data_IF_282776629374
#
_entry.id   IF_282776629374
#
_cell.length_a   1.000
_cell.length_b   1.000
_cell.length_c   1.000
_cell.angle_alpha   90.00
_cell.angle_beta   90.00
_cell.angle_gamma   90.00
#
_symmetry.space_group_name_H-M   'P 1'
#
loop_
_entity.id
_entity.type
_entity.pdbx_description
1 polymer ?
#
# COMPACT_ATOMS: atom_id res chain seq x y z
N UNK A 1 -48.96 -37.65 -2.57
CA UNK A 1 -47.80 -38.76 -2.70
C UNK A 1 -46.89 -37.83 -3.48
N UNK A 2 -45.59 -36.93 -2.61
CA UNK A 2 -44.78 -36.25 -2.78
C UNK A 2 -43.61 -37.14 -3.47
N UNK A 3 -43.51 -37.14 -4.93
CA UNK A 3 -42.20 -37.29 -5.53
C UNK A 3 -40.55 -36.61 -5.13
N UNK A 4 -40.06 -36.98 -4.60
CA UNK A 4 -38.74 -36.71 -3.64
C UNK A 4 -38.04 -36.79 -5.07
N UNK A 5 -37.44 -35.55 -5.98
CA UNK A 5 -36.61 -35.96 -6.88
C UNK A 5 -35.36 -35.97 -6.33
N UNK A 6 -34.37 -37.09 -6.98
CA UNK A 6 -33.44 -37.87 -6.29
C UNK A 6 -32.23 -36.90 -7.04
N UNK A 7 -31.75 -35.52 -6.46
CA UNK A 7 -30.66 -35.11 -6.72
C UNK A 7 -29.53 -35.66 -6.50
N UNK A 8 -28.85 -35.63 -7.86
CA UNK A 8 -27.27 -36.59 -8.25
C UNK A 8 -26.09 -36.33 -7.20
N UNK A 9 -25.90 -36.92 -6.42
CA UNK A 9 -24.58 -36.26 -5.74
C UNK A 9 -23.52 -35.87 -6.10
N UNK A 10 -23.35 -36.31 -7.78
CA UNK A 10 -22.08 -36.16 -8.89
C UNK A 10 -22.42 -34.47 -8.55
N UNK A 11 -23.36 -33.77 -8.79
CA UNK A 11 -23.20 -32.54 -9.28
C UNK A 11 -22.90 -31.58 -7.95
N UNK A 12 -23.11 -32.25 -6.71
CA UNK A 12 -22.96 -31.28 -5.50
C UNK A 12 -21.44 -31.30 -5.53
N UNK A 13 -20.70 -32.68 -5.43
CA UNK A 13 -19.25 -32.21 -5.61
C UNK A 13 -18.32 -31.55 -6.60
N UNK A 14 -19.14 -31.23 -7.70
CA UNK A 14 -18.39 -30.26 -8.69
C UNK A 14 -18.50 -29.29 -8.23
N UNK A 15 -19.30 -28.66 -7.25
CA UNK A 15 -19.23 -26.74 -6.33
C UNK A 15 -18.69 -26.86 -5.73
N UNK A 16 -17.75 -27.65 -4.72
CA UNK A 16 -17.73 -27.38 -3.83
C UNK A 16 -16.08 -27.11 -3.89
N UNK A 17 -15.48 -27.38 -5.45
CA UNK A 17 -13.86 -26.89 -5.60
C UNK A 17 -13.91 -25.50 -6.14
N UNK A 18 -14.79 -24.43 -5.92
CA UNK A 18 -14.39 -22.99 -5.83
C UNK A 18 -14.31 -22.68 -4.67
N UNK A 19 -12.53 -22.84 -4.37
CA UNK A 19 -12.06 -22.14 -3.76
C UNK A 19 -12.62 -20.52 -4.19
N UNK A 20 -12.97 -20.55 -2.67
CA UNK A 20 -13.08 -18.83 -2.52
C UNK A 20 -11.53 -18.05 -1.91
N UNK A 21 -11.13 -17.44 -3.29
CA UNK A 21 -9.90 -16.80 -2.24
C UNK A 21 -10.54 -15.36 -1.68
N UNK A 22 -10.57 -15.48 -0.35
CA UNK A 22 -10.94 -14.65 0.90
C UNK A 22 -9.76 -13.26 0.98
N UNK A 23 -9.86 -12.50 -0.47
CA UNK A 23 -9.38 -11.52 -0.29
C UNK A 23 -9.20 -10.13 0.82
N UNK A 24 -8.73 -10.34 2.00
CA UNK A 24 -8.68 -9.80 3.35
C UNK A 24 -8.77 -8.41 2.59
N UNK A 25 -9.49 -7.50 3.32
CA UNK A 25 -8.98 -6.13 2.75
C UNK A 25 -8.42 -5.43 4.37
N UNK A 26 -7.65 -4.52 4.03
CA UNK A 26 -6.89 -3.74 5.40
C UNK A 26 -7.37 -2.13 4.83
N UNK A 27 -8.14 -1.57 5.06
CA UNK A 27 -8.40 -0.32 4.92
C UNK A 27 -8.00 0.62 5.11
N UNK A 28 -7.18 1.38 4.88
CA UNK A 28 -6.35 2.67 6.23
C UNK A 28 -7.33 3.56 6.90
N UNK A 29 -8.70 3.89 6.34
CA UNK A 29 -9.44 4.61 7.34
C UNK A 29 -9.89 4.08 8.49
N UNK A 30 -9.75 2.26 8.66
CA UNK A 30 -10.21 1.58 9.10
C UNK A 30 -9.39 1.85 10.67
N UNK A 31 -7.95 2.39 10.04
CA UNK A 31 -7.13 2.53 11.26
C UNK A 31 -6.15 3.88 11.42
N UNK A 32 -7.86 4.82 11.09
CA UNK A 32 -7.49 6.40 11.40
C UNK A 32 -6.57 6.80 10.58
N UNK A 33 -6.68 6.54 9.10
CA UNK A 33 -6.06 7.68 8.04
C UNK A 33 -7.22 8.85 7.87
N UNK A 34 -6.80 9.75 7.28
CA UNK A 34 -7.89 11.22 7.10
C UNK A 34 -7.90 11.24 5.42
N UNK A 35 -8.84 11.10 4.89
CA UNK A 35 -8.01 11.76 3.36
C UNK A 35 -8.50 13.03 2.90
N UNK A 36 -8.12 14.18 3.93
CA UNK A 36 -8.38 15.63 3.97
C UNK A 36 -6.68 15.70 2.73
N UNK A 37 -5.80 14.87 2.51
CA UNK A 37 -4.47 15.32 2.23
C UNK A 37 -3.66 16.60 2.89
N UNK A 38 -3.91 16.45 4.02
CA UNK A 38 -3.43 17.59 5.50
C UNK A 38 -3.01 16.72 6.70
N UNK A 39 -3.85 15.91 7.17
CA UNK A 39 -3.28 14.76 8.20
C UNK A 39 -2.50 14.00 7.85
N UNK A 40 -1.56 13.93 8.71
CA UNK A 40 -0.25 12.89 8.60
C UNK A 40 -1.18 11.73 8.62
N UNK A 41 -1.04 10.93 8.27
CA UNK A 41 -1.59 9.33 7.90
C UNK A 41 -0.73 8.28 8.10
N UNK A 42 0.50 8.73 8.64
CA UNK A 42 2.15 7.58 8.21
C UNK A 42 1.50 6.40 9.27
N UNK A 43 1.19 7.03 10.16
CA UNK A 43 0.88 5.67 11.75
C UNK A 43 -0.32 4.86 11.23
N UNK A 44 -1.41 5.64 10.40
CA UNK A 44 -2.58 4.98 9.81
C UNK A 44 -1.95 3.63 9.30
N UNK A 45 -0.83 4.04 7.90
CA UNK A 45 -0.83 3.05 7.06
C UNK A 45 0.46 2.20 7.47
N UNK A 46 1.04 3.01 8.47
CA UNK A 46 1.71 1.58 9.16
C UNK A 46 1.06 0.61 10.09
N UNK A 47 -0.35 0.80 10.74
CA UNK A 47 -0.93 0.20 11.36
C UNK A 47 -1.51 -1.11 10.39
N UNK A 48 -2.41 -0.56 9.19
CA UNK A 48 -2.73 -1.02 8.54
C UNK A 48 -2.03 -2.58 7.82
N UNK A 49 -0.50 -1.84 7.10
CA UNK A 49 0.43 -2.67 6.79
C UNK A 49 0.75 -3.77 7.59
N UNK A 50 1.26 -3.54 9.14
CA UNK A 50 1.24 -4.20 9.89
C UNK A 50 0.31 -5.29 10.16
N UNK A 51 -1.25 -5.10 10.12
CA UNK A 51 -2.14 -6.23 10.26
C UNK A 51 -2.41 -6.79 9.00
N UNK A 52 -2.43 -6.10 7.82
CA UNK A 52 -2.20 -6.69 6.62
C UNK A 52 -0.80 -7.55 6.45
N UNK A 53 -0.09 -7.34 6.60
CA UNK A 53 1.55 -8.17 6.08
C UNK A 53 1.23 -9.77 6.94
N UNK A 54 0.81 -9.64 8.79
CA UNK A 54 0.32 -10.57 9.33
C UNK A 54 -0.14 -11.23 9.64
N UNK A 55 -0.95 -11.32 8.31
CA UNK A 55 -2.92 -11.65 7.46
C UNK A 55 -2.13 -13.50 7.34
N UNK A 56 -2.92 -14.62 7.66
CA UNK A 56 -3.38 -16.03 6.82
C UNK A 56 -3.49 -16.12 5.52
N UNK A 57 -4.36 -15.35 5.49
CA UNK A 57 -5.07 -14.77 4.01
C UNK A 57 -3.72 -14.39 2.93
N UNK A 58 -4.26 -14.26 1.83
CA UNK A 58 -3.71 -13.16 0.90
C UNK A 58 -4.37 -11.89 1.00
N UNK A 59 -3.55 -10.69 1.51
CA UNK A 59 -3.99 -9.38 2.12
C UNK A 59 -3.96 -8.37 0.97
N UNK A 60 -4.80 -7.60 0.94
CA UNK A 60 -4.92 -6.16 0.15
C UNK A 60 -4.76 -5.26 1.16
N UNK A 61 -3.93 -4.27 1.28
CA UNK A 61 -3.98 -3.22 1.89
C UNK A 61 -4.71 -1.92 1.00
N UNK A 62 -6.06 -1.28 0.94
CA UNK A 62 -6.73 -0.62 0.53
C UNK A 62 -6.47 0.72 0.97
N UNK A 63 -6.41 1.49 0.06
CA UNK A 63 -6.16 2.92 0.09
C UNK A 63 -7.15 3.54 -0.80
N UNK A 64 -8.56 4.06 0.08
CA UNK A 64 -9.74 4.25 -0.98
C UNK A 64 -9.35 5.63 -1.34
N UNK A 65 -10.98 6.44 -2.34
CA UNK A 65 -10.68 6.95 -2.96
C UNK A 65 -10.62 8.33 -1.67
N UNK A 66 -9.85 9.73 -2.24
CA UNK A 66 -9.19 10.61 -1.05
C UNK A 66 -8.20 11.23 -1.84
N UNK A 67 -7.16 11.83 -0.66
CA UNK A 67 -5.95 12.27 -0.62
C UNK A 67 -5.34 12.12 0.27
N UNK A 68 -4.21 11.24 0.53
CA UNK A 68 -3.51 11.14 1.99
C UNK A 68 -2.24 11.86 1.99
N UNK A 69 -2.09 12.27 2.94
CA UNK A 69 -0.72 12.75 3.52
C UNK A 69 -0.04 11.96 4.27
N UNK A 70 1.30 11.92 3.29
CA UNK A 70 2.02 10.34 4.36
C UNK A 70 3.73 10.98 4.51
N UNK A 71 4.66 10.72 5.37
CA UNK A 71 5.51 11.23 6.02
C UNK A 71 6.60 10.39 5.66
N UNK A 72 7.73 10.25 5.73
CA UNK A 72 8.58 9.00 5.16
C UNK A 72 7.87 8.11 6.32
N UNK A 73 8.33 7.04 5.16
CA UNK A 73 7.91 5.66 5.80
C UNK A 73 7.93 4.61 5.15
N UNK A 74 8.59 3.52 6.23
CA UNK A 74 8.68 1.99 5.68
C UNK A 74 7.99 1.09 5.92
N UNK A 75 7.77 0.29 4.79
CA UNK A 75 7.37 -1.02 4.90
C UNK A 75 7.88 -2.24 5.11
N UNK A 76 8.10 -2.64 6.00
CA UNK A 76 9.03 -3.86 6.19
C UNK A 76 8.10 -5.65 6.21
N UNK A 77 8.63 -6.08 5.81
CA UNK A 77 8.67 -7.51 5.95
C UNK A 77 9.60 -8.62 6.29
N UNK A 78 9.69 -9.74 6.33
CA UNK A 78 9.38 -10.86 5.85
C UNK A 78 7.39 -10.42 6.26
N UNK A 79 6.66 -10.74 5.44
CA UNK A 79 5.39 -10.84 5.24
C UNK A 79 4.93 -12.00 5.19
N UNK A 80 3.51 -12.89 6.02
CA UNK A 80 3.24 -14.08 6.06
C UNK A 80 2.95 -14.68 4.08
N UNK A 81 2.17 -13.30 4.02
CA UNK A 81 1.92 -13.94 2.37
C UNK A 81 1.80 -12.84 1.45
N UNK A 82 1.50 -12.58 0.01
CA UNK A 82 1.51 -12.16 -0.79
C UNK A 82 0.94 -10.37 -0.36
N UNK A 83 1.86 -9.39 -0.94
CA UNK A 83 1.05 -8.14 -0.18
C UNK A 83 0.71 -7.58 -1.33
N UNK A 84 -0.63 -6.90 -1.01
CA UNK A 84 -1.50 -6.32 -2.69
C UNK A 84 -1.09 -4.98 -1.66
N UNK A 85 -1.23 -3.68 -2.53
CA UNK A 85 -1.69 -2.40 -2.35
C UNK A 85 -2.45 -1.93 -3.30
N UNK A 86 -3.51 -1.48 -3.04
CA UNK A 86 -4.67 -1.21 -3.69
C UNK A 86 -4.66 0.45 -3.42
N UNK A 87 -4.28 1.05 -4.58
CA UNK A 87 -4.39 2.44 -4.67
C UNK A 87 -5.47 2.74 -5.22
N UNK A 88 -6.49 3.18 -4.71
CA UNK A 88 -7.74 4.39 -5.70
C UNK A 88 -8.13 5.63 -5.35
N UNK A 89 -6.94 6.26 -4.54
CA UNK A 89 -6.73 7.74 -4.25
C UNK A 89 -5.82 8.23 -4.50
N UNK A 90 -4.94 9.08 -3.82
CA UNK A 90 -3.31 9.68 -3.84
C UNK A 90 -3.26 9.82 -2.76
N UNK A 91 -1.90 8.98 -2.34
CA UNK A 91 -0.76 9.05 -1.42
C UNK A 91 0.40 10.49 -1.61
N UNK A 92 -0.01 11.69 -0.93
CA UNK A 92 1.02 12.59 -1.42
C UNK A 92 2.00 13.14 -0.35
N UNK A 93 3.24 13.43 -1.02
CA UNK A 93 4.41 13.93 0.16
C UNK A 93 4.13 15.37 0.75
N UNK A 94 4.77 15.20 2.14
CA UNK A 94 4.86 16.82 2.84
C UNK A 94 5.69 17.88 1.83
N UNK A 95 5.30 18.74 1.62
CA UNK A 95 6.10 19.95 0.80
C UNK A 95 7.50 20.44 1.34
N UNK A 96 7.55 19.89 2.60
CA UNK A 96 9.00 19.84 3.10
C UNK A 96 9.70 19.06 3.02
N UNK A 97 10.86 18.86 2.29
CA UNK A 97 12.23 17.93 1.84
C UNK A 97 12.88 17.48 2.87
N UNK A 98 13.02 18.38 4.27
CA UNK A 98 13.37 18.38 5.07
C UNK A 98 13.00 16.45 5.45
N UNK A 99 11.72 16.24 5.60
CA UNK A 99 11.74 14.83 5.85
C UNK A 99 12.03 13.59 5.46
N UNK A 100 12.69 13.86 4.13
CA UNK A 100 13.63 12.77 3.60
C UNK A 100 14.82 12.24 3.63
N UNK A 101 15.73 13.59 4.42
CA UNK A 101 17.17 13.30 4.62
C UNK A 101 17.17 12.26 5.88
N UNK A 102 16.54 12.19 6.77
CA UNK A 102 17.03 11.25 7.56
C UNK A 102 16.45 9.25 7.17
N UNK A 103 15.61 9.27 5.74
CA UNK A 103 15.48 7.79 5.92
C UNK A 103 15.74 7.48 4.10
N UNK A 104 16.68 8.21 3.12
CA UNK A 104 17.44 7.83 2.32
C UNK A 104 15.67 8.00 1.22
N UNK A 105 14.92 7.04 1.54
CA UNK A 105 13.41 7.30 0.73
C UNK A 105 12.39 7.68 1.37
N UNK A 106 11.69 8.21 0.63
CA UNK A 106 9.81 8.78 0.71
C UNK A 106 8.92 7.52 1.46
N UNK A 107 8.53 6.97 0.49
CA UNK A 107 8.05 5.51 0.39
C UNK A 107 8.96 4.31 -0.14
N UNK A 108 9.18 3.73 1.19
CA UNK A 108 10.34 2.01 1.11
C UNK A 108 9.74 0.93 1.27
N UNK A 109 10.07 -0.31 0.50
CA UNK A 109 9.17 -1.53 0.49
C UNK A 109 10.54 -2.31 0.93
N UNK A 110 10.89 -2.82 2.13
CA UNK A 110 12.11 -3.34 2.62
C UNK A 110 11.44 -5.00 2.93
N UNK A 111 12.24 -5.58 2.26
CA UNK A 111 12.19 -7.88 2.41
C UNK A 111 10.80 -8.10 2.76
N UNK A 112 10.23 -7.00 1.24
CA UNK A 112 8.62 -7.23 0.93
C UNK A 112 8.47 -8.35 -0.26
N UNK A 113 9.11 -9.87 -0.32
CA UNK A 113 8.77 -10.72 -1.50
C UNK A 113 7.18 -10.25 -2.29
N UNK A 114 7.35 -10.49 -3.51
CA UNK A 114 6.17 -10.57 -4.96
C UNK A 114 5.15 -9.23 -4.04
N UNK A 115 5.48 -8.11 -3.84
CA UNK A 115 4.92 -7.00 -3.21
C UNK A 115 3.84 -6.41 -4.83
N UNK A 116 2.48 -6.26 -4.80
CA UNK A 116 2.06 -5.87 -6.03
C UNK A 116 1.40 -4.75 -5.79
N UNK A 117 1.42 -2.96 -6.39
CA UNK A 117 0.78 -2.24 -6.24
C UNK A 117 0.26 -2.06 -7.74
N UNK A 118 -1.12 -1.52 -7.21
CA UNK A 118 -2.36 -1.25 -8.20
C UNK A 118 -2.52 -0.01 -8.15
N UNK A 119 -3.20 0.59 -9.38
CA UNK A 119 -3.73 1.84 -9.60
C UNK A 119 -3.45 3.37 -9.00
N UNK A 120 -4.40 4.23 -8.51
CA UNK A 120 -4.05 5.58 -7.69
C UNK A 120 -3.15 6.34 -8.02
N UNK A 121 -2.45 6.85 -7.19
CA UNK A 121 -1.85 8.53 -7.75
C UNK A 121 -0.71 8.52 -6.57
N UNK A 122 0.98 8.55 -6.42
CA UNK A 122 1.95 8.58 -5.51
C UNK A 122 2.39 9.94 -5.85
N UNK A 123 2.09 11.18 -5.51
CA UNK A 123 2.57 12.66 -5.89
C UNK A 123 3.75 12.90 -4.61
N UNK A 124 4.82 12.39 -5.07
CA UNK A 124 6.14 12.85 -4.45
C UNK A 124 6.49 14.58 -4.46
N UNK A 125 5.40 15.57 -4.93
CA UNK A 125 5.71 16.76 -4.93
C UNK A 125 7.02 17.03 -5.53
N UNK A 126 7.35 16.64 -6.46
CA UNK A 126 8.59 16.53 -7.04
C UNK A 126 8.90 18.29 -8.16
N UNK A 127 8.06 18.65 -8.41
CA UNK A 127 7.91 20.25 -9.42
C UNK A 127 8.56 21.31 -8.51
N UNK A 128 9.13 21.49 -7.13
CA UNK A 128 9.67 22.45 -6.76
C UNK A 128 11.21 22.10 -6.89
N UNK A 129 11.73 21.29 -6.06
CA UNK A 129 12.91 20.44 -6.16
C UNK A 129 13.48 20.53 -7.76
N UNK A 130 12.72 19.89 -8.74
CA UNK A 130 13.50 19.99 -10.10
C UNK A 130 13.23 21.37 -10.27
N UNK A 131 12.51 22.38 -10.70
CA UNK A 131 12.43 23.89 -10.70
C UNK A 131 13.58 24.55 -9.87
N UNK A 132 14.13 24.09 -8.68
CA UNK A 132 15.54 24.51 -8.36
C UNK A 132 16.89 24.45 -9.14
N UNK A 133 16.75 23.11 -9.02
CA UNK A 133 17.86 22.60 -10.10
C UNK A 133 18.35 22.90 -11.14
N UNK A 134 16.94 22.92 -11.87
CA UNK A 134 17.00 23.70 -13.61
C UNK A 134 17.38 25.34 -13.41
N UNK A 135 17.11 25.72 -12.08
CA UNK A 135 16.82 27.01 -12.28
C UNK A 135 18.52 27.73 -11.67
N UNK A 136 19.33 27.16 -11.58
CA UNK A 136 20.55 27.31 -11.59
C UNK A 136 20.99 27.63 -9.67
N UNK A 137 20.09 26.87 -8.93
CA UNK A 137 20.29 27.35 -7.74
C UNK A 137 21.40 27.13 -7.34
N UNK A 138 22.15 27.37 -6.39
CA UNK A 138 22.73 26.46 -5.51
C UNK A 138 22.20 26.07 -4.10
N UNK A 139 21.65 26.35 -3.40
CA UNK A 139 20.75 25.97 -2.30
C UNK A 139 19.67 25.25 -2.42
N UNK A 140 19.45 24.20 -3.34
CA UNK A 140 18.60 23.33 -3.74
C UNK A 140 18.52 22.19 -2.75
N UNK A 141 16.89 21.52 -2.15
CA UNK A 141 17.22 20.34 -1.52
C UNK A 141 17.99 19.58 -1.75
N UNK A 142 18.63 18.60 -0.84
CA UNK A 142 19.23 17.34 -1.08
C UNK A 142 18.46 16.26 -1.92
N UNK A 143 18.46 15.82 -3.14
CA UNK A 143 17.85 14.65 -3.50
C UNK A 143 17.39 13.65 -2.65
N UNK A 144 16.10 12.92 -2.60
CA UNK A 144 15.93 12.09 -1.99
C UNK A 144 15.03 10.96 -3.26
N UNK A 145 15.00 9.64 -2.21
CA UNK A 145 14.14 8.23 -3.47
C UNK A 145 12.88 8.64 -3.45
N UNK A 146 12.00 9.11 -4.12
CA UNK A 146 10.85 9.13 -3.40
C UNK A 146 10.28 7.57 -3.40
N UNK A 147 10.18 6.41 -4.21
CA UNK A 147 9.75 5.34 -3.99
C UNK A 147 11.15 4.51 -3.84
N UNK A 148 10.72 2.92 -3.20
CA UNK A 148 12.32 2.31 -3.20
C UNK A 148 11.75 0.97 -2.89
N UNK A 149 11.80 0.23 -3.66
CA UNK A 149 12.18 -1.36 -3.63
C UNK A 149 13.18 -1.97 -3.08
N UNK A 150 13.56 -2.11 -1.71
CA UNK A 150 14.67 -3.11 -1.44
C UNK A 150 14.32 -4.54 -0.94
N UNK A 151 15.07 -5.25 -1.53
CA UNK A 151 15.42 -6.92 -1.02
C UNK A 151 16.65 -6.70 -0.84
N UNK A 152 17.45 -7.51 -0.49
CA UNK A 152 18.92 -8.36 -0.01
C UNK A 152 18.51 -9.66 0.27
N UNK A 153 18.96 -10.54 -0.88
CA UNK A 153 19.42 -11.71 -1.00
C UNK A 153 20.21 -12.17 -0.41
N UNK A 154 20.50 -12.81 1.03
CA UNK A 154 21.41 -13.30 1.70
C UNK A 154 21.83 -15.06 1.60
#
# INVERSE_FOLDING_TARGET
MTKLAAFSHRFFLVYISMQICIATSYNVVDFGAIPDGKTDSTSAFLKAWTAACNSDDEPTMLIPSGTFLVNSISFNGPCKNQMKLQISGTIVAPNSYKCFLSHQAWIKFHGVPRLLVVGGTIDAKGSNYWSCKTGGKTNCPYGAKSFTLQSCDD
#
